data_IF_724329261328
#
_entry.id   IF_724329261328
#
_cell.length_a   1.000
_cell.length_b   1.000
_cell.length_c   1.000
_cell.angle_alpha   90.00
_cell.angle_beta   90.00
_cell.angle_gamma   90.00
#
_symmetry.space_group_name_H-M   'P 1'
#
loop_
_entity.id
_entity.type
_entity.pdbx_description
1 polymer ?
#
# COMPACT_ATOMS: atom_id res chain seq x y z
N UNK A 1 -36.24 -4.78 4.51
CA UNK A 1 -35.94 -4.65 6.02
C UNK A 1 -34.71 -5.27 6.53
N UNK A 2 -34.33 -6.50 5.80
CA UNK A 2 -33.29 -7.30 6.53
C UNK A 2 -32.33 -7.09 5.47
N UNK A 3 -31.80 -6.41 5.19
CA UNK A 3 -30.08 -5.62 4.82
C UNK A 3 -29.78 -4.55 5.68
N UNK A 4 -30.87 -4.11 6.63
CA UNK A 4 -30.58 -2.66 7.25
C UNK A 4 -29.78 -2.87 8.25
N UNK A 5 -29.12 -4.00 9.27
CA UNK A 5 -27.93 -4.25 9.85
C UNK A 5 -27.38 -4.98 9.64
N UNK A 6 -27.18 -5.15 7.95
CA UNK A 6 -26.20 -6.54 7.48
C UNK A 6 -25.28 -5.62 6.66
N UNK A 7 -24.29 -5.03 6.82
CA UNK A 7 -23.96 -4.18 6.25
C UNK A 7 -22.43 -4.50 6.18
N UNK A 8 -21.80 -4.90 5.01
CA UNK A 8 -20.00 -5.44 5.13
C UNK A 8 -19.55 -4.00 4.83
N UNK A 9 -18.14 -3.31 5.51
CA UNK A 9 -17.36 -2.42 5.87
C UNK A 9 -16.42 -2.70 4.22
N UNK A 10 -15.98 -1.60 3.36
CA UNK A 10 -14.82 -1.20 2.15
C UNK A 10 -13.68 -2.51 2.87
N UNK A 11 -13.41 -2.39 4.09
CA UNK A 11 -11.83 -2.26 4.69
C UNK A 11 -12.28 -2.52 5.89
N UNK A 12 -11.29 -3.58 6.84
CA UNK A 12 -11.11 -3.55 8.25
C UNK A 12 -9.47 -3.33 8.40
N UNK A 13 -8.53 -3.01 9.67
CA UNK A 13 -7.26 -3.20 10.02
C UNK A 13 -7.30 -4.46 10.36
N UNK A 14 -5.91 -5.16 10.56
CA UNK A 14 -5.60 -6.33 11.20
C UNK A 14 -5.51 -6.07 12.45
N UNK A 15 -5.26 -5.39 13.69
CA UNK A 15 -5.45 -5.15 14.78
C UNK A 15 -6.83 -5.46 15.16
N UNK A 16 -7.23 -5.84 16.38
CA UNK A 16 -8.00 -6.65 16.98
C UNK A 16 -8.53 -5.55 17.53
N UNK A 17 -9.77 -5.10 18.06
CA UNK A 17 -10.83 -3.81 18.81
C UNK A 17 -9.74 -4.09 20.52
N UNK A 18 -9.17 -5.03 20.68
CA UNK A 18 -8.39 -5.86 21.98
C UNK A 18 -7.16 -5.40 21.71
N UNK A 19 -6.77 -5.69 20.93
CA UNK A 19 -5.12 -5.46 20.49
C UNK A 19 -5.06 -3.74 20.61
N UNK A 20 -6.05 -3.01 20.35
CA UNK A 20 -5.94 -1.39 19.88
C UNK A 20 -5.98 -0.90 21.20
N UNK A 21 -7.01 -1.44 22.24
CA UNK A 21 -6.86 -0.88 23.31
C UNK A 21 -5.93 -1.03 23.95
N UNK A 22 -4.71 -2.16 24.52
CA UNK A 22 -3.65 -2.73 25.04
C UNK A 22 -2.33 -2.30 24.13
N UNK A 23 -2.31 -2.10 23.01
CA UNK A 23 -1.11 -1.40 22.09
C UNK A 23 -1.55 0.49 22.62
N UNK A 24 -2.79 1.11 22.78
CA UNK A 24 -3.31 2.18 23.43
C UNK A 24 -2.71 2.51 24.61
N UNK A 25 -2.57 1.26 25.90
CA UNK A 25 -2.16 1.05 27.07
C UNK A 25 -0.67 1.26 27.21
N UNK A 26 -0.22 0.35 26.58
CA UNK A 26 0.96 -0.27 26.51
C UNK A 26 1.83 1.33 25.80
N UNK A 27 1.16 2.01 25.14
CA UNK A 27 2.20 2.92 24.23
C UNK A 27 2.59 4.28 25.51
N UNK A 28 1.16 4.34 26.46
CA UNK A 28 1.68 5.68 27.84
C UNK A 28 3.23 4.76 28.32
N UNK A 29 2.88 3.58 28.59
CA UNK A 29 4.33 3.52 29.49
C UNK A 29 5.48 3.11 28.63
N UNK A 30 5.76 2.59 27.54
CA UNK A 30 6.66 1.78 26.91
C UNK A 30 7.82 2.49 26.53
N UNK A 31 8.98 2.13 26.44
CA UNK A 31 10.33 3.00 26.15
C UNK A 31 10.30 3.21 24.09
N UNK A 32 10.37 4.43 23.89
CA UNK A 32 10.62 4.80 22.61
C UNK A 32 11.59 4.83 21.61
N UNK A 33 12.94 4.82 22.53
CA UNK A 33 13.88 4.54 22.58
C UNK A 33 14.62 3.04 22.96
N UNK A 34 15.15 2.23 22.10
CA UNK A 34 15.61 0.99 22.43
C UNK A 34 15.90 0.29 20.95
N UNK A 35 17.34 0.04 20.47
CA UNK A 35 18.00 -0.01 19.22
C UNK A 35 17.72 -1.59 19.30
N UNK A 36 18.14 -2.36 20.28
CA UNK A 36 17.92 -3.57 20.18
C UNK A 36 16.78 -4.05 19.82
N UNK A 37 15.52 -3.65 19.99
CA UNK A 37 14.22 -3.68 20.00
C UNK A 37 14.05 -3.50 18.25
N UNK A 38 14.35 -2.37 17.84
CA UNK A 38 14.74 -2.11 16.63
C UNK A 38 15.16 -2.69 15.67
N UNK A 39 16.48 -3.41 16.15
CA UNK A 39 17.43 -3.99 15.60
C UNK A 39 16.89 -6.11 15.56
N UNK A 40 16.32 -6.07 16.28
CA UNK A 40 15.75 -7.48 16.25
C UNK A 40 14.62 -7.75 15.41
N UNK A 41 13.56 -6.42 15.44
CA UNK A 41 12.67 -6.55 14.53
C UNK A 41 12.76 -6.26 12.89
N UNK A 42 14.08 -5.62 12.73
CA UNK A 42 15.04 -5.22 11.42
C UNK A 42 15.48 -6.32 11.21
N UNK A 43 16.24 -7.56 12.13
CA UNK A 43 16.60 -8.92 11.22
C UNK A 43 15.43 -9.41 11.37
N UNK A 44 14.47 -9.86 12.01
CA UNK A 44 13.32 -10.81 11.63
C UNK A 44 12.49 -10.25 10.05
N UNK A 45 12.44 -9.11 10.16
CA UNK A 45 11.72 -8.83 8.77
C UNK A 45 12.33 -8.97 7.41
N UNK A 46 13.98 -8.77 7.67
CA UNK A 46 15.10 -8.84 6.33
C UNK A 46 15.02 -10.11 6.49
N UNK A 47 14.85 -11.63 7.21
CA UNK A 47 14.58 -13.29 7.10
C UNK A 47 13.57 -13.34 6.87
N UNK A 48 12.36 -12.44 7.22
CA UNK A 48 10.99 -13.18 6.57
C UNK A 48 10.97 -12.85 4.92
N UNK A 49 11.41 -11.74 4.14
CA UNK A 49 11.44 -11.33 3.26
C UNK A 49 12.14 -11.66 2.24
N UNK A 50 13.22 -12.89 2.68
CA UNK A 50 14.76 -13.04 1.86
C UNK A 50 15.68 -11.93 2.05
N UNK A 51 15.85 -10.92 2.65
CA UNK A 51 17.14 -10.23 2.35
C UNK A 51 18.18 -10.32 3.72
N UNK A 52 19.25 -9.69 3.14
CA UNK A 52 20.23 -9.79 4.51
C UNK A 52 19.81 -8.76 5.61
N UNK A 53 18.91 -7.42 5.12
CA UNK A 53 19.22 -6.18 5.62
C UNK A 53 18.14 -5.30 5.88
N UNK A 54 17.71 -5.01 6.87
CA UNK A 54 16.53 -4.29 6.49
C UNK A 54 17.53 -2.83 8.00
N UNK A 55 16.90 -1.58 7.58
CA UNK A 55 16.80 -0.37 8.45
C UNK A 55 15.21 0.41 8.31
N UNK A 56 14.74 0.88 9.67
CA UNK A 56 13.48 1.12 9.87
C UNK A 56 13.74 3.05 9.93
N UNK A 57 12.67 3.13 9.00
CA UNK A 57 12.35 5.05 9.07
C UNK A 57 10.81 4.95 9.84
N UNK A 58 10.40 5.93 10.04
CA UNK A 58 8.91 6.70 10.30
C UNK A 58 7.82 6.50 9.46
N UNK A 59 8.33 6.51 7.98
CA UNK A 59 7.64 6.26 6.67
C UNK A 59 7.45 5.71 5.50
N UNK A 60 7.41 5.30 4.76
CA UNK A 60 7.96 4.15 3.34
C UNK A 60 8.67 5.60 2.58
N UNK A 61 8.08 6.57 2.48
CA UNK A 61 8.33 7.71 1.61
C UNK A 61 9.83 8.54 2.32
N UNK A 62 9.83 8.09 3.51
CA UNK A 62 11.22 8.40 4.13
C UNK A 62 12.08 7.40 3.50
N UNK A 63 12.05 6.27 3.68
CA UNK A 63 12.68 5.29 3.21
C UNK A 63 12.98 5.27 1.68
N UNK A 64 12.10 5.74 1.02
CA UNK A 64 12.19 5.97 -0.97
C UNK A 64 13.21 7.21 -0.47
N UNK A 65 13.12 8.66 0.17
CA UNK A 65 13.64 9.95 0.31
C UNK A 65 15.60 9.65 0.53
N UNK A 66 15.85 8.74 1.69
CA UNK A 66 16.93 8.56 2.21
C UNK A 66 17.49 7.61 0.35
N UNK A 67 16.89 6.58 0.40
CA UNK A 67 17.41 5.23 -0.71
C UNK A 67 17.88 5.87 -1.80
N UNK A 68 17.36 7.13 -2.76
CA UNK A 68 17.38 8.22 -3.71
C UNK A 68 18.44 8.49 -3.17
N UNK A 69 18.57 9.61 -2.15
CA UNK A 69 19.75 10.94 -1.81
C UNK A 69 20.98 9.59 -1.90
N UNK A 70 21.13 8.55 -0.88
CA UNK A 70 22.07 8.18 -1.04
C UNK A 70 22.67 7.05 -2.21
N UNK A 71 21.68 7.37 -3.34
CA UNK A 71 22.40 6.52 -4.44
C UNK A 71 22.70 7.89 -5.47
N UNK A 72 22.31 9.43 -4.83
CA UNK A 72 23.55 9.79 -5.03
C UNK A 72 23.53 10.45 -6.67
N UNK A 73 21.99 10.49 -7.50
CA UNK A 73 21.79 10.52 -8.68
C UNK A 73 22.42 11.81 -9.01
N UNK A 74 23.24 12.63 -9.91
CA UNK A 74 22.68 14.04 -10.30
C UNK A 74 21.35 14.51 -10.63
N UNK A 75 21.10 16.48 -10.18
CA UNK A 75 20.11 16.68 -10.64
C UNK A 75 19.93 16.11 -11.87
N UNK A 76 17.92 16.49 -12.37
CA UNK A 76 17.59 16.11 -13.77
C UNK A 76 17.73 14.93 -13.81
N UNK A 77 18.79 13.62 -13.65
CA UNK A 77 18.02 11.99 -13.60
C UNK A 77 16.25 12.20 -13.80
N UNK A 78 16.20 11.51 -14.60
CA UNK A 78 14.89 10.46 -14.69
C UNK A 78 14.81 9.21 -13.70
N UNK A 79 13.48 9.38 -13.10
CA UNK A 79 13.08 8.29 -11.66
C UNK A 79 11.79 7.67 -12.65
N UNK A 80 12.20 6.21 -13.12
CA UNK A 80 10.32 5.43 -13.64
C UNK A 80 9.59 5.10 -12.21
N UNK A 81 8.63 5.83 -12.59
CA UNK A 81 7.63 5.53 -11.40
C UNK A 81 6.19 5.11 -12.14
N UNK A 82 5.11 4.56 -11.54
CA UNK A 82 4.20 4.11 -11.79
C UNK A 82 2.92 5.22 -12.05
N UNK A 83 2.11 5.57 -13.06
CA UNK A 83 1.14 6.72 -13.20
C UNK A 83 0.23 6.82 -12.26
N UNK A 84 -0.01 5.71 -11.37
CA UNK A 84 -0.97 5.49 -10.30
C UNK A 84 -0.38 5.24 -9.15
N UNK A 85 -0.37 6.37 -8.06
CA UNK A 85 0.27 6.24 -6.83
C UNK A 85 0.13 7.16 -5.40
N UNK A 86 0.87 6.97 -4.32
CA UNK A 86 0.54 8.25 -3.67
C UNK A 86 1.55 9.36 -3.83
N UNK A 87 0.77 10.30 -3.98
CA UNK A 87 1.29 11.86 -3.90
C UNK A 87 2.85 12.15 -3.36
N UNK A 88 2.84 11.75 -2.16
CA UNK A 88 4.22 11.48 -1.03
C UNK A 88 5.22 10.90 -1.98
N UNK A 89 5.27 10.03 -2.66
CA UNK A 89 6.52 9.23 -3.37
C UNK A 89 6.81 10.20 -5.07
N UNK A 90 5.88 11.27 -4.95
CA UNK A 90 6.50 12.34 -6.17
C UNK A 90 6.73 13.10 -5.63
N UNK A 91 6.26 13.69 -4.67
CA UNK A 91 7.18 14.51 -3.95
C UNK A 91 8.63 14.71 -3.57
N UNK A 92 8.58 13.02 -2.99
CA UNK A 92 10.36 12.85 -2.83
C UNK A 92 11.16 12.97 -3.53
N UNK A 93 11.15 12.39 -5.02
CA UNK A 93 11.06 12.37 -6.77
C UNK A 93 11.60 13.91 -7.06
N UNK A 94 10.62 14.98 -6.56
CA UNK A 94 10.85 16.32 -6.63
C UNK A 94 11.93 16.79 -6.16
N UNK A 95 11.68 16.42 -4.67
CA UNK A 95 12.58 17.46 -3.65
C UNK A 95 13.91 17.20 -3.59
N UNK A 96 14.14 16.06 -4.26
CA UNK A 96 15.72 15.39 -5.11
C UNK A 96 16.29 16.60 -5.98
N UNK A 97 15.69 17.36 -6.47
CA UNK A 97 15.80 17.93 -8.05
C UNK A 97 16.01 16.98 -9.06
N UNK A 98 14.83 15.35 -9.03
CA UNK A 98 14.86 14.35 -9.85
C UNK A 98 13.66 14.48 -10.68
N UNK A 99 13.71 14.12 -11.81
CA UNK A 99 12.32 13.98 -12.62
C UNK A 99 11.56 12.88 -12.70
N UNK A 100 10.52 12.84 -12.42
CA UNK A 100 9.32 11.80 -12.66
C UNK A 100 9.29 11.58 -14.07
N UNK A 101 9.16 10.28 -14.06
CA UNK A 101 9.45 9.85 -15.56
C UNK A 101 7.83 8.87 -15.66
N UNK A 102 6.64 8.95 -16.03
CA UNK A 102 5.76 7.49 -16.20
C UNK A 102 5.74 6.57 -17.22
N UNK A 103 5.96 5.22 -16.98
CA UNK A 103 5.65 4.14 -17.95
C UNK A 103 4.46 3.78 -17.34
N UNK A 104 3.02 3.41 -18.39
CA UNK A 104 1.80 2.83 -18.60
C UNK A 104 2.47 0.90 -17.93
N UNK A 105 1.15 1.14 -17.32
CA UNK A 105 0.94 0.00 -16.83
C UNK A 105 0.46 -1.80 -17.88
N UNK A 106 0.62 -2.54 -17.51
CA UNK A 106 -0.12 -4.05 -17.80
C UNK A 106 -1.19 -4.06 -17.03
N UNK A 107 -2.32 -4.27 -17.69
CA UNK A 107 -3.77 -4.33 -17.43
C UNK A 107 -3.83 -5.69 -16.08
N UNK A 108 -2.85 -6.72 -16.80
CA UNK A 108 -3.18 -8.18 -16.19
C UNK A 108 -2.59 -8.22 -14.56
N UNK A 109 -1.59 -7.56 -14.47
CA UNK A 109 -0.77 -7.53 -12.91
C UNK A 109 -0.31 -6.22 -12.38
N UNK A 110 -1.22 -5.04 -13.54
CA UNK A 110 -0.80 -3.93 -12.67
C UNK A 110 0.47 -3.22 -12.50
N UNK A 111 1.58 -3.55 -13.04
CA UNK A 111 3.07 -3.24 -12.97
C UNK A 111 3.32 -2.68 -14.48
N UNK A 112 4.16 -2.05 -13.98
CA UNK A 112 5.00 -1.82 -16.10
C UNK A 112 4.54 -3.08 -17.06
N UNK A 113 4.12 -2.01 -18.30
CA UNK A 113 4.57 -3.32 -19.34
C UNK A 113 5.42 -3.40 -19.60
N UNK A 114 6.21 -4.34 -19.94
CA UNK A 114 7.40 -5.01 -20.13
C UNK A 114 8.37 -3.96 -21.99
N UNK A 115 7.49 -3.93 -22.66
CA UNK A 115 8.33 -3.71 -23.92
C UNK A 115 7.98 -1.92 -23.71
N UNK A 116 7.17 -1.13 -23.05
CA UNK A 116 6.68 0.54 -22.55
C UNK A 116 7.98 0.71 -21.65
N UNK A 117 8.29 -0.19 -20.97
CA UNK A 117 9.26 -0.22 -19.79
C UNK A 117 11.01 0.41 -20.41
N UNK A 118 11.02 -1.08 -21.66
CA UNK A 118 12.61 -1.05 -22.05
C UNK A 118 12.48 -0.15 -23.30
N UNK A 119 11.59 0.55 -23.68
CA UNK A 119 11.34 1.77 -24.41
C UNK A 119 11.11 3.40 -23.93
N UNK A 120 11.08 3.28 -22.45
CA UNK A 120 11.29 3.89 -21.68
C UNK A 120 13.07 4.41 -21.05
N UNK A 121 13.67 3.48 -20.86
CA UNK A 121 14.84 3.60 -20.54
C UNK A 121 15.35 4.55 -21.49
N UNK A 122 16.39 5.37 -21.32
CA UNK A 122 17.13 5.54 -21.80
C UNK A 122 18.34 6.51 -21.19
N UNK A 123 19.18 7.18 -21.71
CA UNK A 123 20.79 8.13 -21.37
C UNK A 123 20.40 8.60 -19.35
N UNK A 124 18.93 9.33 -19.66
CA UNK A 124 18.60 10.31 -18.66
C UNK A 124 18.20 9.54 -17.47
N UNK A 125 17.91 7.97 -17.76
CA UNK A 125 16.74 7.52 -16.89
C UNK A 125 18.34 7.07 -15.69
N UNK A 126 18.21 7.01 -14.65
CA UNK A 126 18.95 6.74 -13.16
C UNK A 126 18.84 5.66 -12.29
N UNK A 127 17.37 5.61 -12.17
CA UNK A 127 16.41 5.11 -11.25
C UNK A 127 15.10 4.59 -11.60
N UNK A 128 14.43 3.25 -11.32
CA UNK A 128 13.35 2.82 -11.38
C UNK A 128 12.37 2.62 -9.84
N UNK A 129 11.29 3.15 -9.92
CA UNK A 129 10.55 2.47 -8.95
C UNK A 129 9.20 1.56 -9.14
N UNK A 130 9.56 -0.06 -8.70
CA UNK A 130 8.85 -0.75 -9.04
C UNK A 130 7.66 -0.84 -8.04
N UNK A 131 6.10 -0.43 -7.80
CA UNK A 131 5.12 -0.31 -7.23
C UNK A 131 4.22 -1.65 -6.95
N UNK A 132 4.10 -2.63 -6.78
CA UNK A 132 3.35 -3.80 -6.40
C UNK A 132 2.21 -3.28 -6.13
N UNK A 133 0.80 -2.88 -7.32
CA UNK A 133 -0.35 -2.25 -6.97
C UNK A 133 -1.12 -3.67 -6.66
N UNK A 134 -1.96 -3.07 -5.32
CA UNK A 134 -2.87 -4.46 -5.26
C UNK A 134 -2.52 -5.42 -4.68
N UNK A 135 -1.61 -6.01 -4.65
CA UNK A 135 -1.15 -6.87 -4.04
C UNK A 135 -1.34 -8.42 -5.06
N UNK A 136 -0.63 -7.70 -6.12
CA UNK A 136 -0.19 -8.56 -7.50
C UNK A 136 1.30 -9.23 -7.63
N UNK A 137 1.29 -10.07 -8.12
CA UNK A 137 2.63 -10.79 -8.62
C UNK A 137 3.05 -10.28 -10.07
N UNK A 138 3.93 -9.01 -10.46
CA UNK A 138 4.15 -9.24 -11.98
C UNK A 138 5.20 -10.14 -12.53
N UNK A 139 5.50 -10.40 -13.44
CA UNK A 139 6.51 -10.77 -14.27
C UNK A 139 8.03 -10.00 -13.89
N UNK A 140 8.67 -9.89 -12.40
CA UNK A 140 9.42 -8.71 -11.87
C UNK A 140 10.43 -9.48 -12.67
N UNK A 141 11.14 -10.72 -13.03
CA UNK A 141 11.97 -11.31 -13.22
C UNK A 141 12.50 -10.65 -14.22
N UNK A 142 11.86 -10.29 -15.60
CA UNK A 142 12.14 -9.41 -16.61
C UNK A 142 12.11 -8.50 -16.40
N UNK A 143 11.42 -7.62 -15.84
CA UNK A 143 11.41 -6.12 -15.49
C UNK A 143 13.12 -6.10 -14.72
N UNK A 144 13.45 -6.73 -14.13
CA UNK A 144 14.51 -6.46 -13.07
C UNK A 144 15.81 -7.31 -14.46
N UNK A 145 15.60 -7.84 -15.03
CA UNK A 145 16.93 -7.95 -16.40
C UNK A 145 16.74 -6.86 -17.32
N UNK A 146 15.81 -6.54 -18.07
CA UNK A 146 15.41 -5.10 -18.20
C UNK A 146 16.80 -3.98 -17.57
N UNK A 147 16.48 -3.31 -16.22
CA UNK A 147 17.03 -2.53 -15.47
C UNK A 147 18.33 -2.93 -15.64
N UNK A 148 18.45 -4.19 -15.23
CA UNK A 148 20.44 -4.66 -15.02
C UNK A 148 21.16 -4.38 -16.26
N UNK A 149 20.70 -4.87 -17.83
CA UNK A 149 20.96 -4.42 -18.81
C UNK A 149 21.55 -2.96 -18.82
N UNK A 150 20.82 -2.23 -18.11
CA UNK A 150 20.36 -1.10 -18.70
C UNK A 150 21.02 -0.58 -17.64
N UNK A 151 21.91 -0.98 -16.52
CA UNK A 151 22.03 -0.26 -15.09
C UNK A 151 21.52 0.71 -14.34
N UNK A 152 20.08 0.38 -14.26
CA UNK A 152 19.46 1.29 -13.91
C UNK A 152 19.33 1.01 -12.63
N UNK A 153 19.08 1.79 -11.28
CA UNK A 153 18.55 1.43 -9.88
C UNK A 153 17.68 0.69 -9.67
N UNK A 154 17.44 -0.03 -9.00
CA UNK A 154 15.70 -1.21 -8.86
C UNK A 154 15.78 -1.00 -7.70
N UNK A 155 14.53 0.16 -7.23
CA UNK A 155 13.80 0.24 -6.01
C UNK A 155 12.68 -0.36 -5.89
N UNK A 156 12.47 -1.67 -5.26
CA UNK A 156 10.71 -2.34 -5.38
C UNK A 156 9.51 -1.41 -3.80
N UNK A 157 8.70 -1.11 -4.48
CA UNK A 157 8.23 -0.78 -3.14
C UNK A 157 6.84 -1.95 -3.50
N UNK A 158 7.19 -3.05 -2.01
CA UNK A 158 6.17 -4.17 -1.61
C UNK A 158 4.89 -3.66 -0.78
N UNK A 159 5.14 -2.48 -0.71
CA UNK A 159 3.96 -2.06 0.29
C UNK A 159 2.44 -2.74 0.19
N UNK A 160 2.54 -3.13 -0.48
CA UNK A 160 0.87 -3.53 -1.20
C UNK A 160 1.11 -5.31 -1.66
N UNK A 161 1.93 -5.79 -1.43
CA UNK A 161 2.62 -6.80 -2.36
C UNK A 161 3.34 -8.12 -1.13
N UNK A 162 2.87 -7.82 0.32
CA UNK A 162 3.77 -8.55 1.03
C UNK A 162 3.28 -9.76 0.69
N UNK A 163 3.65 -10.95 1.08
CA UNK A 163 3.47 -12.28 0.68
C UNK A 163 3.32 -12.64 -0.80
N UNK A 164 3.33 -12.08 -1.20
CA UNK A 164 3.44 -11.92 -3.07
C UNK A 164 4.53 -12.88 -3.58
N UNK A 165 4.27 -14.10 -4.77
CA UNK A 165 5.38 -14.51 -4.95
C UNK A 165 5.60 -14.48 -6.38
N UNK A 166 7.03 -14.79 -7.02
CA UNK A 166 7.69 -14.88 -8.03
C UNK A 166 8.38 -16.04 -8.14
N UNK A 167 8.69 -16.91 -8.83
CA UNK A 167 9.54 -18.07 -8.83
C UNK A 167 9.82 -18.49 -7.26
N UNK A 168 9.21 -18.89 -6.16
CA UNK A 168 9.18 -19.07 -4.70
C UNK A 168 10.04 -17.91 -4.17
N UNK A 169 9.86 -17.14 -4.89
CA UNK A 169 10.99 -15.52 -4.21
C UNK A 169 9.58 -14.59 -3.78
N UNK A 170 9.70 -14.31 -2.22
CA UNK A 170 9.19 -12.72 -2.45
C UNK A 170 9.10 -11.61 -3.12
N UNK A 171 8.06 -10.99 -3.61
CA UNK A 171 7.90 -9.47 -3.81
C UNK A 171 8.93 -8.68 -2.81
N UNK A 172 9.92 -7.94 -3.67
CA UNK A 172 10.89 -6.67 -2.35
C UNK A 172 12.30 -7.26 -2.42
N UNK A 173 12.80 -8.70 -3.01
CA UNK A 173 13.87 -9.36 -2.89
C UNK A 173 14.25 -9.52 -4.12
N UNK A 174 13.83 -8.70 -5.41
CA UNK A 174 14.80 -8.86 -6.82
C UNK A 174 15.34 -7.65 -7.23
N UNK A 175 14.86 -6.35 -6.83
CA UNK A 175 16.14 -5.32 -7.12
C UNK A 175 16.91 -5.08 -6.10
N UNK A 176 18.15 -4.13 -6.48
CA UNK A 176 18.92 -3.35 -5.49
C UNK A 176 18.52 -3.62 -4.38
N UNK A 177 17.08 -2.57 -3.74
CA UNK A 177 16.36 -2.44 -2.76
C UNK A 177 14.82 -2.44 -2.83
N UNK A 178 14.29 -2.81 -1.49
CA UNK A 178 12.92 -2.85 -1.38
C UNK A 178 12.59 -2.15 0.06
N UNK A 179 11.25 -1.23 -0.29
CA UNK A 179 10.63 -0.73 1.04
C UNK A 179 9.46 -1.30 1.02
N UNK A 180 9.17 -1.23 2.51
CA UNK A 180 7.85 -2.02 3.19
C UNK A 180 6.81 -0.56 3.96
N UNK A 181 6.02 -0.29 3.53
CA UNK A 181 5.04 0.47 4.83
C UNK A 181 4.68 -0.42 5.89
N UNK A 182 4.67 -0.29 7.08
CA UNK A 182 4.16 -0.49 8.09
C UNK A 182 2.96 0.36 8.74
N UNK A 183 2.53 1.04 7.75
CA UNK A 183 1.11 2.21 8.04
C UNK A 183 -0.30 1.52 8.46
N UNK A 184 -1.35 2.08 8.92
CA UNK A 184 -2.81 1.87 8.84
C UNK A 184 -3.14 0.80 7.11
N UNK A 185 -3.73 -0.18 7.78
CA UNK A 185 -4.56 -0.64 6.74
C UNK A 185 -2.97 -1.67 5.77
N UNK A 186 -1.72 -1.71 6.23
CA UNK A 186 -1.39 -2.69 5.51
C UNK A 186 -1.33 -4.32 6.42
N UNK A 187 -0.72 -5.30 5.71
CA UNK A 187 -0.65 -6.53 5.94
C UNK A 187 0.04 -6.56 7.49
N UNK A 188 1.43 -5.62 7.84
CA UNK A 188 2.11 -5.26 9.23
C UNK A 188 1.49 -4.01 9.57
N UNK A 189 1.17 -3.83 10.22
CA UNK A 189 1.03 -2.54 10.92
C UNK A 189 1.34 -2.31 12.01
N UNK A 190 2.44 -1.33 11.88
CA UNK A 190 2.96 -0.74 13.50
C UNK A 190 2.70 0.41 13.63
N UNK A 191 1.49 1.37 13.07
CA UNK A 191 1.11 2.39 13.80
C UNK A 191 1.96 3.54 12.62
N UNK A 192 2.25 2.89 11.70
CA UNK A 192 3.36 4.00 10.61
C UNK A 192 4.70 3.11 10.66
N UNK A 193 5.65 3.07 9.85
CA UNK A 193 6.73 2.97 9.81
C UNK A 193 7.16 2.78 7.86
N UNK A 194 8.29 2.72 7.44
CA UNK A 194 9.06 2.34 6.75
C UNK A 194 9.83 1.67 6.47
N UNK A 195 10.45 0.25 5.95
CA UNK A 195 11.37 -0.31 6.36
C UNK A 195 11.96 -0.83 5.23
N UNK A 196 13.52 -0.18 4.83
CA UNK A 196 14.26 -0.62 3.78
C UNK A 196 14.42 -1.70 4.03
N UNK A 197 15.39 -2.55 2.87
CA UNK A 197 15.86 -3.87 2.53
C UNK A 197 16.80 -3.59 1.72
N UNK A 198 17.78 -4.27 1.70
CA UNK A 198 18.77 -4.64 0.48
C UNK A 198 19.57 -5.79 1.18
N UNK A 199 20.20 -6.60 0.63
CA UNK A 199 21.35 -7.17 0.04
C UNK A 199 22.65 -6.57 0.18
N UNK A 200 23.30 -5.41 -0.09
CA UNK A 200 24.46 -4.20 -0.23
C UNK A 200 24.26 -3.62 1.43
N UNK A 201 25.63 -4.26 1.38
CA UNK A 201 26.02 -4.16 3.40
C UNK A 201 26.34 -2.33 2.87
N UNK A 202 27.17 -1.94 1.84
CA UNK A 202 27.39 -0.42 1.66
C UNK A 202 26.31 0.48 1.93
N UNK A 203 25.15 0.03 0.76
CA UNK A 203 23.94 0.67 0.64
C UNK A 203 23.62 0.87 1.84
N UNK A 204 23.17 -0.21 2.74
CA UNK A 204 22.59 -0.35 4.15
C UNK A 204 23.67 0.48 5.12
N UNK A 205 24.77 0.53 5.24
CA UNK A 205 25.89 0.97 6.22
C UNK A 205 25.16 2.88 5.60
N UNK A 206 25.50 3.25 4.84
CA UNK A 206 24.89 4.79 4.53
C UNK A 206 23.21 5.00 4.21
N UNK A 207 22.35 4.24 4.17
CA UNK A 207 21.23 3.96 4.54
C UNK A 207 20.85 4.48 6.35
N UNK A 208 21.85 3.38 6.95
CA UNK A 208 22.24 3.64 8.70
C UNK A 208 22.31 5.00 8.99
N UNK A 209 23.29 5.54 8.78
CA UNK A 209 24.23 6.66 8.97
C UNK A 209 23.17 7.94 8.84
N UNK A 210 22.12 7.89 7.80
CA UNK A 210 20.86 8.95 7.67
C UNK A 210 20.20 8.62 8.43
N UNK A 211 19.51 7.20 9.04
CA UNK A 211 18.81 6.75 10.15
C UNK A 211 18.78 7.32 11.48
N UNK A 212 20.28 7.66 11.25
CA UNK A 212 20.39 7.69 12.80
C UNK A 212 21.08 9.20 13.32
N UNK A 213 20.38 10.23 11.94
CA UNK A 213 20.46 11.91 12.27
C UNK A 213 18.61 11.46 12.19
N UNK A 214 17.60 10.64 12.38
CA UNK A 214 16.59 11.09 12.54
C UNK A 214 16.51 11.85 13.82
N UNK A 215 15.55 13.12 14.31
CA UNK A 215 15.26 13.48 15.51
C UNK A 215 14.48 12.26 16.07
N UNK A 216 14.04 12.48 17.25
CA UNK A 216 13.84 11.54 18.09
C UNK A 216 12.18 11.63 18.14
N UNK A 217 11.61 10.45 18.12
CA UNK A 217 10.17 10.68 17.78
C UNK A 217 9.47 10.38 19.40
N UNK A 218 8.41 11.56 19.86
CA UNK A 218 7.61 12.15 20.48
C UNK A 218 6.48 10.86 20.81
N UNK A 219 6.43 11.16 21.75
CA UNK A 219 5.10 9.93 22.48
C UNK A 219 3.70 10.33 21.88
N UNK A 220 3.63 11.92 22.03
CA UNK A 220 2.11 12.30 21.82
C UNK A 220 2.17 12.04 20.15
N UNK A 221 3.19 11.85 19.19
CA UNK A 221 2.83 11.30 17.53
C UNK A 221 2.47 9.90 17.71
N UNK A 222 2.92 9.18 18.37
CA UNK A 222 2.66 7.37 18.44
C UNK A 222 1.66 7.61 19.04
N UNK A 223 0.81 8.00 20.18
CA UNK A 223 -0.61 8.19 20.52
C UNK A 223 -1.66 8.40 19.52
N UNK A 224 -1.01 9.36 18.77
CA UNK A 224 -2.46 10.23 17.93
C UNK A 224 -2.36 8.91 16.44
N UNK A 225 -1.41 8.44 16.20
CA UNK A 225 -1.50 7.31 15.38
C UNK A 225 -2.23 6.33 16.13
N UNK A 226 -2.29 5.48 17.18
CA UNK A 226 -2.70 4.78 17.81
C UNK A 226 -3.92 5.40 18.08
N UNK A 227 -4.28 6.37 18.39
CA UNK A 227 -5.42 6.51 18.77
C UNK A 227 -6.34 6.69 17.08
N UNK A 228 -6.06 6.79 16.12
CA UNK A 228 -6.37 6.88 14.80
C UNK A 228 -7.16 5.88 14.10
N UNK A 229 -5.89 4.69 14.60
CA UNK A 229 -6.43 3.48 14.04
C UNK A 229 -7.06 2.68 15.18
N UNK A 230 -7.50 3.21 16.23
CA UNK A 230 -8.58 2.34 17.28
C UNK A 230 -9.71 3.20 16.64
N UNK A 231 -9.94 4.58 16.20
CA UNK A 231 -11.02 5.27 15.76
C UNK A 231 -11.63 4.38 14.01
N UNK A 232 -10.72 4.04 13.23
CA UNK A 232 -10.70 2.99 12.08
C UNK A 232 -10.73 1.64 12.61
N UNK A 233 -10.83 1.08 13.73
CA UNK A 233 -11.16 -0.21 14.03
C UNK A 233 -12.76 -0.15 14.74
N UNK A 234 -12.91 0.92 15.12
CA UNK A 234 -14.22 0.83 15.86
C UNK A 234 -15.14 1.58 14.71
N UNK A 235 -14.92 2.41 13.66
CA UNK A 235 -15.65 3.23 12.92
C UNK A 235 -15.82 1.46 11.46
N UNK A 236 -15.29 0.66 11.27
CA UNK A 236 -15.53 -0.35 10.88
C UNK A 236 -15.68 -1.36 11.02
N UNK A 237 -15.76 -1.66 12.99
CA UNK A 237 -16.28 -2.61 13.58
C UNK A 237 -18.27 -3.06 12.85
N UNK A 238 -18.39 -4.59 13.22
CA UNK A 238 -19.62 -5.27 12.31
C UNK A 238 -20.62 -4.18 13.04
N UNK A 239 -20.95 -4.19 13.95
CA UNK A 239 -22.13 -2.94 15.25
C UNK A 239 -22.11 -2.13 14.53
N UNK A 240 -21.04 -0.99 14.66
CA UNK A 240 -20.74 0.24 15.24
C UNK A 240 -21.10 0.84 13.43
N UNK A 241 -20.57 -0.25 12.54
CA UNK A 241 -20.42 0.42 11.45
C UNK A 241 -22.02 -0.03 11.05
N UNK A 242 -23.02 -0.62 11.32
CA UNK A 242 -24.15 -0.82 10.81
C UNK A 242 -24.85 0.58 11.43
N UNK A 243 -24.64 0.59 12.64
CA UNK A 243 -25.19 1.61 13.63
C UNK A 243 -25.15 2.74 13.34
N UNK A 244 -24.30 3.18 13.38
CA UNK A 244 -23.26 4.76 13.32
C UNK A 244 -22.74 5.41 11.94
N UNK A 245 -21.61 4.30 11.65
CA UNK A 245 -20.77 4.67 10.51
C UNK A 245 -21.64 4.75 9.12
N UNK A 246 -22.12 3.79 8.76
CA UNK A 246 -22.83 4.09 7.16
C UNK A 246 -24.14 4.97 7.55
N UNK A 247 -24.83 5.26 8.10
CA UNK A 247 -26.09 6.19 8.36
C UNK A 247 -24.95 7.57 8.35
N UNK A 248 -23.90 8.08 8.85
CA UNK A 248 -22.81 8.82 9.31
C UNK A 248 -22.46 9.17 7.24
N UNK A 249 -22.16 7.81 7.02
CA UNK A 249 -21.67 8.06 5.87
C UNK A 249 -22.34 8.38 4.57
N UNK A 250 -24.04 8.10 4.86
CA UNK A 250 -25.00 8.39 4.09
C UNK A 250 -25.17 10.07 4.49
N UNK A 251 -25.49 10.27 5.31
CA UNK A 251 -25.72 11.82 5.77
C UNK A 251 -24.67 13.00 4.87
N UNK A 252 -23.43 12.22 5.59
CA UNK A 252 -22.20 13.34 4.59
C UNK A 252 -22.39 13.56 3.33
N UNK A 253 -23.17 12.29 2.21
CA UNK A 253 -22.52 12.21 1.05
C UNK A 253 -23.83 13.10 0.31
N UNK A 254 -25.49 13.42 1.37
CA UNK A 254 -26.35 14.16 1.13
C UNK A 254 -26.33 15.75 0.94
N UNK A 255 -25.37 15.84 2.04
CA UNK A 255 -24.14 16.88 2.20
C UNK A 255 -23.02 17.40 1.23
N UNK A 256 -23.14 16.37 0.17
CA UNK A 256 -22.41 16.97 -0.57
C UNK A 256 -20.73 16.70 -0.50
N UNK A 257 -20.30 16.16 0.70
CA UNK A 257 -18.54 15.48 1.54
C UNK A 257 -19.28 14.08 0.68
N UNK A 258 -17.80 13.79 -0.51
CA UNK A 258 -17.33 13.06 -0.63
C UNK A 258 -16.07 12.40 0.24
N UNK A 259 -16.84 11.43 0.98
CA UNK A 259 -16.07 10.49 2.06
C UNK A 259 -14.53 9.78 1.57
N UNK A 260 -14.49 9.29 0.13
CA UNK A 260 -13.53 8.82 -0.41
C UNK A 260 -12.38 9.92 -0.40
N UNK A 261 -12.72 11.50 -0.47
CA UNK A 261 -11.58 11.99 -0.85
C UNK A 261 -11.25 12.60 0.45
N UNK A 262 -11.90 12.76 1.77
CA UNK A 262 -11.78 12.43 2.98
C UNK A 262 -10.17 11.93 3.82
N UNK A 263 -9.90 11.22 2.86
CA UNK A 263 -8.88 10.28 2.99
C UNK A 263 -7.13 10.24 3.00
N UNK A 264 -7.67 10.98 1.47
CA UNK A 264 -6.24 11.52 0.35
C UNK A 264 -6.03 12.23 0.79
N UNK A 265 -4.79 12.89 0.50
CA UNK A 265 -3.73 14.21 0.61
C UNK A 265 -4.87 15.05 -0.69
N UNK A 266 -5.24 16.27 -0.40
CA UNK A 266 -5.95 17.00 -1.44
C UNK A 266 -5.11 18.23 -2.01
N UNK A 267 -4.03 18.38 -1.51
CA UNK A 267 -2.93 19.25 -1.79
C UNK A 267 -2.56 18.84 -2.68
N UNK A 268 -2.62 19.71 -4.11
CA UNK A 268 -2.15 19.03 -5.38
C UNK A 268 -0.91 20.27 -6.00
N UNK A 269 -0.29 20.58 -5.04
CA UNK A 269 1.13 21.64 -4.77
C UNK A 269 2.11 20.44 -4.69
N UNK A 270 2.88 20.53 -5.24
CA UNK A 270 4.29 20.17 -4.78
C UNK A 270 5.05 20.24 -3.81
N UNK A 271 5.01 19.26 -3.13
CA UNK A 271 6.11 19.47 -1.55
C UNK A 271 7.45 20.44 -1.76
N UNK A 272 7.12 21.60 -1.82
CA UNK A 272 8.48 22.33 -1.73
C UNK A 272 9.98 21.82 -0.86
N UNK A 273 9.29 21.98 0.84
CA UNK A 273 9.85 21.71 1.45
C UNK A 273 9.01 20.65 2.29
N UNK A 274 10.50 19.32 2.41
CA UNK A 274 10.00 17.96 2.94
C UNK A 274 9.35 18.11 4.48
N UNK A 275 8.52 17.85 4.72
CA UNK A 275 7.94 18.08 6.39
C UNK A 275 8.66 17.43 7.89
N UNK A 276 8.88 17.96 8.39
CA UNK A 276 9.77 17.33 9.76
C UNK A 276 9.51 16.46 10.42
N UNK A 277 8.12 16.24 10.37
CA UNK A 277 8.14 15.08 10.75
C UNK A 277 7.88 14.22 10.15
N UNK A 278 8.55 13.93 8.58
CA UNK A 278 8.79 13.07 7.70
C UNK A 278 10.68 12.30 8.76
N UNK A 279 11.43 13.48 8.96
CA UNK A 279 12.86 12.39 9.76
C UNK A 279 12.54 12.45 11.19
N UNK A 280 11.34 12.19 11.83
CA UNK A 280 11.42 11.30 13.11
C UNK A 280 11.91 9.81 13.18
N UNK A 281 12.49 9.06 13.99
CA UNK A 281 13.00 7.88 14.38
C UNK A 281 11.67 7.18 14.31
N UNK A 282 12.30 5.73 13.94
CA UNK A 282 11.09 4.80 14.44
C UNK A 282 11.00 4.54 15.86
N UNK A 283 9.78 3.97 16.31
CA UNK A 283 9.98 3.63 17.90
C UNK A 283 10.19 2.02 18.38
N UNK A 284 10.87 1.62 19.55
CA UNK A 284 10.93 0.45 20.00
C UNK A 284 9.75 0.20 20.10
N UNK A 285 8.79 0.53 20.42
CA UNK A 285 7.15 0.44 20.80
C UNK A 285 6.35 -0.19 19.35
N UNK A 286 7.10 0.56 18.20
CA UNK A 286 6.56 0.27 17.10
C UNK A 286 7.19 -0.97 16.20
N UNK A 287 8.44 -1.39 16.71
CA UNK A 287 9.05 -2.80 16.54
C UNK A 287 8.54 -4.28 17.30
N UNK A 288 8.19 -3.71 18.60
CA UNK A 288 7.33 -4.49 19.45
C UNK A 288 6.63 -5.47 19.06
N UNK A 289 5.33 -4.32 18.16
CA UNK A 289 4.00 -4.52 17.39
C UNK A 289 4.49 -5.49 16.31
N UNK A 290 5.55 -4.86 15.52
CA UNK A 290 6.10 -5.67 14.14
C UNK A 290 6.27 -6.86 14.56
N UNK A 291 6.85 -7.33 15.28
CA UNK A 291 7.40 -8.72 15.79
C UNK A 291 6.34 -9.35 15.80
N UNK A 292 5.55 -8.94 16.90
CA UNK A 292 3.67 -9.53 17.16
C UNK A 292 3.01 -9.76 15.80
N UNK A 293 3.46 -9.24 14.78
CA UNK A 293 1.80 -8.80 13.29
C UNK A 293 3.20 -9.41 12.41
N UNK A 294 4.20 -9.63 12.53
CA UNK A 294 4.80 -11.01 11.64
C UNK A 294 4.53 -12.26 11.90
N UNK A 295 4.37 -12.73 13.23
CA UNK A 295 3.86 -14.22 13.60
C UNK A 295 2.67 -14.50 12.92
N UNK A 296 1.73 -13.19 12.52
CA UNK A 296 0.24 -13.24 12.15
C UNK A 296 -0.07 -13.42 10.49
N UNK A 297 0.91 -12.35 9.87
CA UNK A 297 0.54 -12.34 8.57
C UNK A 297 0.23 -13.24 7.43
N UNK A 298 1.08 -14.23 7.69
CA UNK A 298 1.21 -15.22 7.02
C UNK A 298 -0.42 -16.13 6.82
N UNK A 299 -1.04 -16.22 8.21
CA UNK A 299 -2.13 -16.91 8.72
C UNK A 299 -3.44 -15.69 7.87
N UNK A 300 -3.39 -14.45 8.30
CA UNK A 300 -4.22 -13.41 7.74
C UNK A 300 -4.09 -13.39 5.56
N UNK A 301 -2.88 -13.70 5.29
CA UNK A 301 -3.47 -13.76 4.13
C UNK A 301 -3.88 -14.60 3.69
N UNK A 302 -3.29 -15.78 3.76
CA UNK A 302 -4.14 -17.26 3.47
C UNK A 302 -5.89 -16.85 3.29
N UNK A 303 -6.28 -16.21 4.68
CA UNK A 303 -7.73 -15.94 4.73
C UNK A 303 -8.39 -14.99 4.05
N UNK A 304 -7.82 -14.20 3.23
CA UNK A 304 -7.81 -13.21 2.44
C UNK A 304 -7.74 -13.45 1.01
N UNK A 305 -6.62 -14.26 0.76
CA UNK A 305 -6.40 -15.14 -0.44
C UNK A 305 -7.80 -15.93 -0.83
N UNK A 306 -7.97 -17.06 -0.05
CA UNK A 306 -9.58 -17.69 0.11
C UNK A 306 -10.20 -17.15 -0.34
N UNK A 307 -10.72 -16.12 0.27
CA UNK A 307 -12.03 -15.55 0.38
C UNK A 307 -12.17 -14.42 -1.26
N UNK A 308 -10.79 -13.90 -1.93
CA UNK A 308 -10.47 -13.25 -3.09
C UNK A 308 -11.39 -14.14 -4.12
N UNK A 309 -10.09 -15.65 -4.23
CA UNK A 309 -10.41 -16.74 -4.97
C UNK A 309 -11.86 -16.73 -4.85
N UNK A 310 -12.81 -17.19 -3.98
CA UNK A 310 -14.03 -17.19 -3.92
C UNK A 310 -15.48 -16.36 -4.56
N UNK A 311 -14.50 -15.25 -4.43
CA UNK A 311 -15.08 -14.06 -4.46
C UNK A 311 -15.22 -14.36 -6.29
N UNK A 312 -14.04 -14.87 -7.13
CA UNK A 312 -13.74 -14.64 -8.65
C UNK A 312 -14.34 -15.83 -9.11
N UNK A 313 -14.36 -16.95 -7.98
CA UNK A 313 -15.84 -17.87 -9.03
C UNK A 313 -16.73 -17.50 -8.56
N UNK A 314 -17.99 -16.93 -7.71
CA UNK A 314 -18.62 -16.99 -7.66
C UNK A 314 -19.29 -15.37 -8.83
N UNK A 315 -18.48 -14.86 -9.82
CA UNK A 315 -18.51 -14.10 -10.52
C UNK A 315 -17.58 -14.22 -11.64
N UNK A 316 -18.05 -15.23 -12.67
CA UNK A 316 -17.02 -15.76 -13.74
C UNK A 316 -17.01 -14.23 -14.64
N UNK A 317 -18.26 -13.78 -15.01
CA UNK A 317 -18.41 -12.73 -16.07
C UNK A 317 -17.66 -11.46 -15.40
N UNK A 318 -17.54 -10.86 -14.29
CA UNK A 318 -16.92 -9.74 -13.86
C UNK A 318 -15.77 -9.77 -14.32
N UNK A 319 -14.95 -8.79 -15.09
CA UNK A 319 -13.45 -8.47 -15.11
C UNK A 319 -12.99 -8.17 -13.78
N UNK A 320 -11.82 -9.20 -13.51
CA UNK A 320 -11.03 -8.60 -12.09
C UNK A 320 -10.00 -9.10 -13.11
N UNK A 321 -8.82 -7.74 -12.61
CA UNK A 321 -7.73 -7.66 -13.20
C UNK A 321 -6.69 -8.63 -12.82
N UNK A 322 -7.21 -9.55 -11.70
CA UNK A 322 -5.89 -10.15 -10.85
C UNK A 322 -6.45 -12.22 -11.32
N UNK A 323 -7.19 -12.40 -11.97
CA UNK A 323 -7.52 -13.26 -12.48
C UNK A 323 -6.19 -14.68 -13.21
N UNK A 324 -5.40 -14.01 -13.59
CA UNK A 324 -4.00 -14.28 -14.12
C UNK A 324 -3.18 -14.54 -12.93
N UNK A 325 -1.96 -15.78 -13.05
CA UNK A 325 -1.39 -16.22 -11.79
C UNK A 325 -1.77 -15.88 -10.99
N UNK A 326 -3.33 -16.16 -9.89
CA UNK A 326 -4.07 -16.10 -8.91
C UNK A 326 -3.20 -16.35 -8.02
N UNK A 327 -2.26 -17.84 -8.24
CA UNK A 327 -1.41 -18.09 -6.85
C UNK A 327 -0.67 -17.59 -6.28
N UNK A 328 -0.13 -16.89 -6.83
CA UNK A 328 1.05 -15.65 -7.16
C UNK A 328 0.61 -15.04 -5.93
N UNK A 329 -0.76 -14.09 -6.13
CA UNK A 329 -1.48 -12.64 -5.90
C UNK A 329 -1.58 -12.67 -4.14
N UNK A 330 -1.80 -11.55 -3.86
CA UNK A 330 -2.17 -11.62 -2.37
C UNK A 330 -3.29 -10.67 -2.00
N UNK A 331 -3.85 -10.18 -2.91
CA UNK A 331 -5.14 -9.80 -2.94
C UNK A 331 -4.98 -8.30 -2.02
N UNK A 332 -4.23 -7.66 -1.95
CA UNK A 332 -4.59 -6.57 -0.71
C UNK A 332 -5.55 -5.40 -1.33
N UNK A 333 -5.96 -5.61 -2.24
CA UNK A 333 -7.26 -4.78 -2.65
C UNK A 333 -7.82 -6.10 -3.87
N UNK A 334 -9.01 -6.23 -3.72
CA UNK A 334 -9.60 -7.23 -4.79
C UNK A 334 -10.33 -5.91 -5.62
N UNK A 335 -9.98 -5.64 -7.33
CA UNK A 335 -10.61 -4.72 -8.33
C UNK A 335 -10.67 -5.75 -9.12
N UNK A 336 -12.34 -4.97 -9.43
CA UNK A 336 -13.38 -5.24 -10.96
C UNK A 336 -13.37 -3.98 -11.17
N UNK A 337 -13.57 -4.75 -12.84
CA UNK A 337 -13.66 -3.25 -13.64
C UNK A 337 -15.44 -3.39 -14.10
N UNK A 338 -15.40 -2.29 -13.84
CA UNK A 338 -17.23 -1.89 -14.23
C UNK A 338 -17.47 -0.81 -15.51
N UNK A 339 -17.57 -1.00 -16.03
CA UNK A 339 -18.58 0.09 -17.42
C UNK A 339 -18.68 1.28 -16.69
N UNK A 340 -19.72 1.37 -15.71
CA UNK A 340 -19.91 2.29 -14.81
C UNK A 340 -19.65 1.84 -13.24
N UNK A 341 -18.93 2.43 -12.89
CA UNK A 341 -18.33 2.22 -11.62
C UNK A 341 -19.36 3.03 -10.19
N UNK A 342 -20.01 4.10 -10.70
CA UNK A 342 -21.02 4.78 -9.43
C UNK A 342 -22.22 3.08 -9.51
N UNK A 343 -22.30 3.22 -10.73
CA UNK A 343 -24.05 2.10 -10.71
C UNK A 343 -23.68 0.92 -10.17
N UNK A 344 -22.82 0.27 -10.27
CA UNK A 344 -21.74 -1.02 -9.96
C UNK A 344 -21.44 -0.46 -8.12
N UNK A 345 -21.25 0.08 -8.15
CA UNK A 345 -21.12 0.33 -6.32
C UNK A 345 -22.24 0.82 -5.89
N UNK A 346 -23.49 1.56 -6.08
CA UNK A 346 -24.40 1.91 -5.96
C UNK A 346 -25.43 0.40 -5.89
N UNK A 347 -25.76 -0.56 -6.72
CA UNK A 347 -26.04 -1.82 -6.44
C UNK A 347 -25.37 -3.01 -5.53
N UNK A 348 -23.55 -2.48 -5.54
CA UNK A 348 -23.29 -3.39 -4.01
C UNK A 348 -23.74 -2.95 -2.43
N UNK A 349 -23.61 -1.79 -3.11
CA UNK A 349 -24.50 -0.72 -1.41
C UNK A 349 -25.80 -1.00 -1.30
N UNK A 350 -26.57 -1.38 -2.41
CA UNK A 350 -27.93 -1.60 -1.59
C UNK A 350 -28.06 -2.84 -1.21
N UNK A 351 -27.41 -4.15 -2.13
CA UNK A 351 -26.99 -5.42 -1.34
C UNK A 351 -26.15 -5.54 -0.07
N UNK A 352 -26.04 -4.23 0.58
CA UNK A 352 -25.49 -4.13 1.61
C UNK A 352 -23.57 -4.42 1.73
N UNK A 353 -23.30 -4.51 0.86
CA UNK A 353 -21.66 -4.68 1.06
C UNK A 353 -21.37 -3.08 0.11
N UNK A 354 -20.55 -2.65 0.79
CA UNK A 354 -19.56 -0.74 0.75
C UNK A 354 -18.33 -1.36 -0.37
N UNK A 355 -18.28 -0.51 -1.19
CA UNK A 355 -17.52 -0.71 -1.79
C UNK A 355 -16.77 0.71 -2.80
N UNK A 356 -15.70 0.82 -2.97
CA UNK A 356 -15.28 2.24 -3.50
C UNK A 356 -14.64 2.05 -4.73
N UNK A 357 -14.25 2.89 -5.62
CA UNK A 357 -13.03 3.36 -6.59
C UNK A 357 -11.58 3.58 -5.51
N UNK A 358 -10.13 3.34 -5.95
CA UNK A 358 -9.58 3.64 -5.60
C UNK A 358 -8.97 5.17 -5.10
N UNK A 359 -8.24 5.27 -3.61
CA UNK A 359 -8.01 6.53 -2.87
C UNK A 359 -6.47 6.75 -3.73
N UNK A 360 -6.01 5.81 -4.17
CA UNK A 360 -4.31 6.46 -5.07
C UNK A 360 -4.67 7.23 -6.16
N UNK A 361 -3.81 8.01 -6.26
CA UNK A 361 -3.95 9.36 -7.55
C UNK A 361 -3.20 8.83 -8.57
N UNK A 362 -4.09 9.45 -9.91
CA UNK A 362 -3.76 9.62 -11.34
C UNK A 362 -2.32 10.78 -10.99
N UNK A 363 -0.91 10.33 -10.89
CA UNK A 363 0.15 11.26 -11.15
C UNK A 363 0.70 11.64 -12.26
N UNK A 364 0.19 11.02 -13.75
CA UNK A 364 -0.02 11.81 -14.80
C UNK A 364 -1.17 12.44 -15.14
N UNK A 365 -2.02 12.72 -14.76
CA UNK A 365 -2.64 13.45 -14.59
C UNK A 365 -2.74 14.70 -13.72
N UNK A 366 -1.93 14.82 -13.10
CA UNK A 366 -1.33 16.24 -12.34
C UNK A 366 -1.15 17.42 -13.24
N UNK A 367 -2.06 18.22 -13.19
CA UNK A 367 -0.89 19.34 -14.24
C UNK A 367 0.22 20.55 -13.76
N UNK A 368 0.11 20.45 -12.39
CA UNK A 368 1.12 20.93 -11.59
C UNK A 368 2.40 19.96 -11.87
N UNK A 369 2.30 18.81 -12.36
CA UNK A 369 3.64 18.03 -12.05
C UNK A 369 4.17 17.70 -13.36
N UNK A 370 5.48 17.43 -13.83
CA UNK A 370 6.07 17.20 -15.07
C UNK A 370 5.56 15.67 -15.36
N UNK A 371 5.53 14.78 -16.75
CA UNK A 371 5.03 13.57 -17.26
C UNK A 371 4.33 13.50 -18.46
N UNK A 372 4.70 12.23 -19.04
CA UNK A 372 3.61 11.95 -19.72
C UNK A 372 1.88 12.12 -19.44
N UNK A 373 1.06 12.42 -20.65
CA UNK A 373 -0.16 12.24 -20.36
C UNK A 373 -0.80 11.15 -20.97
N UNK A 374 -0.42 10.10 -21.68
CA UNK A 374 -0.80 9.26 -22.55
C UNK A 374 -0.32 7.84 -21.67
N UNK A 375 -1.03 7.53 -20.68
CA UNK A 375 -1.63 6.56 -20.12
C UNK A 375 -2.74 6.02 -19.85
N UNK A 376 -3.07 5.25 -20.97
CA UNK A 376 -4.94 4.74 -20.82
C UNK A 376 -4.78 3.38 -20.19
N UNK A 377 -4.00 2.80 -20.20
CA UNK A 377 -3.98 1.28 -18.79
C UNK A 377 -4.27 2.03 -17.17
N UNK A 378 -3.36 2.70 -17.14
CA UNK A 378 -3.57 3.44 -15.75
C UNK A 378 -4.71 4.30 -15.73
N UNK A 379 -5.23 5.13 -16.97
CA UNK A 379 -6.47 5.59 -16.58
C UNK A 379 -8.07 4.85 -16.28
N UNK A 380 -8.14 3.67 -17.22
CA UNK A 380 -8.72 2.50 -16.96
C UNK A 380 -8.66 2.43 -15.74
N UNK A 381 -7.66 1.45 -15.43
CA UNK A 381 -7.52 1.19 -13.73
C UNK A 381 -8.02 2.29 -12.67
N UNK A 382 -7.73 3.46 -12.65
CA UNK A 382 -7.68 4.52 -11.58
C UNK A 382 -9.57 4.75 -12.12
N UNK A 383 -10.18 5.17 -13.35
CA UNK A 383 -11.62 5.08 -13.48
C UNK A 383 -12.35 4.02 -13.54
N UNK A 384 -11.90 2.83 -14.06
CA UNK A 384 -13.03 1.70 -13.79
C UNK A 384 -12.96 0.85 -12.76
N UNK A 385 -11.38 0.96 -11.76
CA UNK A 385 -11.45 -0.24 -10.61
C UNK A 385 -12.57 0.01 -10.02
N UNK A 386 -13.42 -0.74 -9.53
CA UNK A 386 -14.06 -0.77 -8.10
C UNK A 386 -13.24 -2.19 -7.06
N UNK A 387 -13.09 -1.47 -5.85
CA UNK A 387 -12.63 -2.64 -5.34
C UNK A 387 -13.72 -2.96 -4.17
N UNK A 388 -13.58 -4.59 -4.29
CA UNK A 388 -14.18 -5.48 -3.25
C UNK A 388 -13.88 -5.46 -2.26
N UNK A 389 -14.60 -5.56 -1.14
CA UNK A 389 -14.28 -6.14 -0.05
C UNK A 389 -13.45 -7.17 0.31
N UNK A 390 -12.16 -7.47 0.90
CA UNK A 390 -11.31 -8.34 0.95
C UNK A 390 -10.07 -7.98 2.04
N UNK A 391 -10.62 -8.12 3.15
CA UNK A 391 -9.65 -7.96 4.43
C UNK A 391 -9.39 -9.19 4.88
N UNK A 392 -8.55 -9.95 5.90
CA UNK A 392 -8.04 -10.76 6.52
C UNK A 392 -9.50 -11.06 7.50
N UNK A 393 -10.01 -10.15 8.46
CA UNK A 393 -10.66 -10.44 9.71
C UNK A 393 -12.31 -10.71 9.18
N UNK A 394 -12.53 -11.11 7.82
CA UNK A 394 -14.09 -10.77 7.19
C UNK A 394 -14.36 -12.10 8.23
N UNK A 395 -15.58 -11.73 9.02
CA UNK A 395 -16.24 -12.85 9.31
C UNK A 395 -17.24 -14.05 8.30
N UNK A 396 -16.96 -15.45 8.73
CA UNK A 396 -17.84 -16.19 7.46
C UNK A 396 -19.54 -15.37 7.11
N UNK A 397 -19.83 -14.55 7.95
CA UNK A 397 -21.30 -13.69 7.59
C UNK A 397 -21.16 -12.67 6.31
N UNK A 398 -20.08 -11.95 6.78
CA UNK A 398 -19.41 -10.99 5.92
C UNK A 398 -19.24 -11.83 4.41
N UNK A 399 -18.22 -12.32 4.64
CA UNK A 399 -17.97 -13.23 3.48
C UNK A 399 -18.95 -13.76 2.50
N UNK A 400 -20.07 -14.08 3.31
CA UNK A 400 -21.28 -15.04 2.62
C UNK A 400 -22.11 -13.69 1.46
N UNK A 401 -22.04 -13.07 2.67
CA UNK A 401 -22.79 -11.60 1.95
C UNK A 401 -22.49 -11.28 0.37
N UNK A 402 -20.70 -10.80 0.54
CA UNK A 402 -19.76 -10.42 -0.47
C UNK A 402 -20.34 -11.50 -1.91
N UNK A 403 -20.28 -12.51 -1.36
CA UNK A 403 -20.61 -13.87 -1.85
C UNK A 403 -22.28 -13.69 -3.24
N UNK A 404 -23.11 -13.30 -2.19
CA UNK A 404 -24.59 -13.42 -2.57
C UNK A 404 -24.30 -12.21 -3.57
N UNK A 405 -23.94 -11.04 -3.16
CA UNK A 405 -24.26 -9.65 -3.29
C UNK A 405 -23.59 -9.50 -5.04
N UNK A 406 -22.28 -10.06 -5.50
CA UNK A 406 -21.37 -10.23 -6.37
C UNK A 406 -22.20 -11.45 -7.58
N UNK A 407 -22.47 -12.26 -6.66
CA UNK A 407 -23.48 -13.57 -7.83
C UNK A 407 -25.18 -13.21 -8.32
N UNK A 408 -25.56 -11.83 -7.51
CA UNK A 408 -26.70 -11.36 -7.64
C UNK A 408 -26.11 -10.21 -8.73
N UNK A 409 -24.90 -9.78 -8.57
CA UNK A 409 -24.65 -8.60 -9.72
C UNK A 409 -23.81 -8.89 -11.12
N UNK A 410 -23.41 -10.33 -11.11
CA UNK A 410 -22.99 -11.15 -12.19
C UNK A 410 -23.99 -11.48 -13.06
N UNK A 411 -25.01 -12.04 -12.19
CA UNK A 411 -25.87 -12.53 -12.92
C UNK A 411 -26.93 -11.91 -13.96
#
# INVERSE_FOLDING_TARGET
>A
MIYMFSKVPRGSINHSLVDSVAYLLQSITSKLKNDKKIFEFEELFAQYIGRKYCVSFPFARTAIYFALKVKNLPKGTEVIMPPISIKGILDVVLSLGLIPKYVDLDLNNFCFDEQKLSNAIDENTGAIIITYLFGTAPNIEKLIEICKRKKIFVLEDFSQGLNATVSKKKLGSFGDCSIYSSSAIKQIDTFGGGHFFSDDKELVSRMRKEQEQLYPSKRIFLLKKILRNLMYNLATNQIIFNIFTDPLLKALKIFGTDVNRMTGNRDQQPIKVIPNEWFRSYTAFQACVGIRELKKVQSFDHKRIAHAHKVMENAPSIDFGQRTNKDQHTYWQLVAYAKNPETFIKNLRSLGVDACTSSLELLSGLKEYPGSTNMPVAEKVHSKGVFIPCFSRMSKWQKNRVYEAIEIIDS
#
